data_IF_511498845977
#
_entry.id   IF_511498845977
#
_cell.length_a   1.000
_cell.length_b   1.000
_cell.length_c   1.000
_cell.angle_alpha   90.00
_cell.angle_beta   90.00
_cell.angle_gamma   90.00
#
_symmetry.space_group_name_H-M   'P 1'
#
loop_
_entity.id
_entity.type
_entity.pdbx_description
1 polymer ?
#
# COMPACT_ATOMS: atom_id res chain seq x y z
N UNK A 1 4.56 -2.15 28.75
CA UNK A 1 4.48 -2.87 26.98
C UNK A 1 3.39 -2.32 26.47
N UNK A 2 3.56 -2.26 24.90
CA UNK A 2 2.50 -1.35 24.47
C UNK A 2 2.10 -2.08 23.13
N UNK A 3 1.12 -2.40 23.30
CA UNK A 3 0.38 -3.03 21.67
C UNK A 3 0.10 -2.02 20.59
N UNK A 4 1.13 -2.15 19.69
CA UNK A 4 1.43 -1.17 18.84
C UNK A 4 0.20 -1.50 17.50
N UNK A 5 -0.27 -2.20 17.21
CA UNK A 5 -1.49 -2.62 16.16
C UNK A 5 -1.99 -2.25 16.86
N UNK A 6 -2.88 -2.09 18.24
CA UNK A 6 -4.04 -1.20 18.56
C UNK A 6 -3.71 0.33 18.90
N UNK A 7 -2.67 0.85 18.79
CA UNK A 7 -2.24 2.35 19.19
C UNK A 7 -2.70 2.75 17.19
N UNK A 8 -1.87 2.08 16.38
CA UNK A 8 -1.82 2.03 15.02
C UNK A 8 -3.74 2.19 14.12
N UNK A 9 -4.47 1.69 14.78
CA UNK A 9 -5.66 1.67 14.17
C UNK A 9 -6.42 3.05 14.94
N UNK A 10 -5.68 3.26 15.95
CA UNK A 10 -6.67 4.97 16.81
C UNK A 10 -5.92 6.52 16.21
N UNK A 11 -4.48 5.83 15.36
CA UNK A 11 -3.81 7.32 14.94
C UNK A 11 -4.86 7.53 14.10
N UNK A 12 -5.14 8.99 13.65
CA UNK A 12 -5.33 9.79 12.40
C UNK A 12 -4.52 9.60 11.24
N UNK A 13 -3.36 9.99 11.60
CA UNK A 13 -2.07 9.87 10.29
C UNK A 13 -2.41 8.29 9.65
N UNK A 14 -2.66 7.22 10.60
CA UNK A 14 -2.72 5.91 9.85
C UNK A 14 -3.77 5.83 8.98
N UNK A 15 -5.13 6.29 9.85
CA UNK A 15 -6.16 6.24 9.28
C UNK A 15 -6.31 7.34 7.72
N UNK A 16 -5.65 8.52 7.59
CA UNK A 16 -5.17 9.80 6.59
C UNK A 16 -4.52 8.34 5.32
N UNK A 17 -3.25 7.84 5.93
CA UNK A 17 -2.44 7.05 4.86
C UNK A 17 -3.08 6.24 4.53
N UNK A 18 -3.83 5.32 4.88
CA UNK A 18 -4.61 4.05 4.77
C UNK A 18 -5.45 4.63 3.34
N UNK A 19 -6.33 6.08 3.79
CA UNK A 19 -7.16 6.82 2.63
C UNK A 19 -6.28 7.09 1.61
N UNK A 20 -5.14 7.59 1.75
CA UNK A 20 -4.47 7.87 0.52
C UNK A 20 -3.95 6.99 -0.45
N UNK A 21 -3.56 5.73 0.48
CA UNK A 21 -3.46 4.83 -0.39
C UNK A 21 -3.99 3.62 -0.95
N UNK A 22 -5.45 3.56 -0.52
CA UNK A 22 -6.01 3.35 -1.22
C UNK A 22 -6.66 4.31 -2.45
N UNK A 23 -6.77 5.20 -2.51
CA UNK A 23 -6.79 6.52 -3.64
C UNK A 23 -5.66 6.32 -4.89
N UNK A 24 -4.30 6.16 -4.38
CA UNK A 24 -3.48 5.52 -4.92
C UNK A 24 -4.11 4.47 -5.94
N UNK A 25 -4.04 3.26 -5.17
CA UNK A 25 -4.40 1.76 -5.56
C UNK A 25 -5.78 1.67 -6.59
N UNK A 26 -6.82 2.66 -6.40
CA UNK A 26 -8.11 2.83 -7.01
C UNK A 26 -7.54 3.76 -8.38
N UNK A 27 -6.74 4.59 -8.10
CA UNK A 27 -5.95 5.18 -9.49
C UNK A 27 -5.47 4.16 -10.51
N UNK A 28 -4.51 3.20 -9.95
CA UNK A 28 -3.33 2.30 -10.32
C UNK A 28 -4.51 1.58 -11.15
N UNK A 29 -5.86 0.55 -10.31
CA UNK A 29 -6.22 0.04 -11.00
C UNK A 29 -7.38 0.47 -12.56
N UNK A 30 -7.45 1.80 -12.17
CA UNK A 30 -8.49 2.37 -13.45
C UNK A 30 -7.55 2.80 -14.73
N UNK A 31 -5.94 2.71 -14.03
CA UNK A 31 -5.09 3.00 -15.67
C UNK A 31 -5.41 1.63 -16.10
N UNK A 32 -4.94 0.37 -15.17
CA UNK A 32 -4.99 -0.98 -16.05
C UNK A 32 -5.87 -1.48 -16.42
N UNK A 33 -6.75 -0.95 -16.19
CA UNK A 33 -8.51 -1.37 -16.52
C UNK A 33 -8.51 -0.98 -18.11
N UNK A 34 -8.04 0.79 -18.26
CA UNK A 34 -8.19 1.18 -19.39
C UNK A 34 -7.04 0.69 -20.68
N UNK A 35 -5.87 0.09 -19.83
CA UNK A 35 -5.03 -0.85 -21.02
C UNK A 35 -5.60 -2.34 -21.50
N UNK A 36 -6.58 -2.48 -20.39
CA UNK A 36 -6.87 -4.23 -20.59
C UNK A 36 -8.07 -4.06 -21.48
N UNK A 37 -8.71 -3.12 -21.41
CA UNK A 37 -10.16 -2.64 -22.50
C UNK A 37 -9.79 -2.15 -23.63
N UNK A 38 -8.62 -1.39 -23.63
CA UNK A 38 -7.87 -1.04 -24.91
C UNK A 38 -7.40 -2.60 -26.02
N UNK A 39 -6.85 -3.30 -25.21
CA UNK A 39 -6.37 -4.32 -25.68
C UNK A 39 -7.65 -5.47 -26.33
N UNK A 40 -8.54 -5.77 -25.27
CA UNK A 40 -9.52 -6.33 -25.75
C UNK A 40 -11.04 -5.38 -26.88
N UNK A 41 -10.45 -4.40 -26.86
CA UNK A 41 -11.37 -3.69 -28.00
C UNK A 41 -10.58 -3.89 -29.14
N UNK A 42 -9.53 -4.05 -29.65
CA UNK A 42 -8.50 -4.23 -30.56
C UNK A 42 -8.80 -5.31 -30.74
N UNK A 43 -8.62 -6.18 -30.15
CA UNK A 43 -8.31 -7.94 -30.28
C UNK A 43 -9.60 -8.41 -30.59
N UNK A 44 -10.92 -7.71 -30.55
CA UNK A 44 -12.01 -8.20 -30.60
C UNK A 44 -12.11 -7.43 -32.55
N UNK A 45 -11.93 -6.27 -32.58
CA UNK A 45 -11.83 -5.71 -34.22
C UNK A 45 -10.71 -6.43 -35.01
N UNK A 46 -9.76 -7.17 -34.80
CA UNK A 46 -8.79 -8.06 -34.93
C UNK A 46 -9.83 -9.23 -35.77
N UNK A 47 -10.30 -9.60 -34.52
CA UNK A 47 -11.23 -11.24 -34.96
C UNK A 47 -12.36 -11.10 -36.01
N UNK A 48 -12.82 -9.89 -35.51
CA UNK A 48 -14.08 -9.87 -36.58
C UNK A 48 -13.47 -9.39 -37.94
N UNK A 49 -12.60 -9.00 -38.47
CA UNK A 49 -12.19 -8.01 -39.32
C UNK A 49 -10.54 -8.32 -40.33
N UNK A 50 -10.28 -8.86 -39.36
CA UNK A 50 -8.82 -8.79 -40.25
C UNK A 50 -8.57 -10.37 -41.75
N UNK A 51 -9.87 -10.73 -41.75
CA UNK A 51 -9.84 -11.15 -42.95
C UNK A 51 -9.63 -10.40 -44.41
N UNK A 52 -10.59 -9.70 -43.86
CA UNK A 52 -11.11 -8.51 -45.48
C UNK A 52 -9.60 -7.23 -45.11
N UNK A 53 -8.62 -7.63 -44.08
CA UNK A 53 -7.73 -6.48 -44.50
C UNK A 53 -6.74 -6.83 -45.24
N UNK A 54 -6.02 -5.74 -45.68
CA UNK A 54 -4.51 -5.67 -46.13
C UNK A 54 -3.58 -6.46 -45.05
N UNK A 55 -2.27 -7.59 -45.92
CA UNK A 55 -1.38 -8.13 -45.05
C UNK A 55 -0.57 -7.13 -44.00
N UNK A 56 -0.60 -5.50 -44.34
CA UNK A 56 0.21 -5.00 -43.65
C UNK A 56 -0.30 -3.80 -42.83
N UNK A 57 -2.24 -3.87 -42.69
CA UNK A 57 -2.56 -3.78 -41.82
C UNK A 57 -2.98 -4.84 -40.67
N UNK A 58 -2.68 -5.79 -41.16
CA UNK A 58 -3.02 -7.12 -39.93
C UNK A 58 -1.22 -7.02 -39.20
N UNK A 59 -0.66 -7.09 -40.18
CA UNK A 59 0.85 -7.14 -38.99
C UNK A 59 1.14 -6.16 -38.69
N UNK A 60 0.26 -5.04 -38.74
CA UNK A 60 0.53 -3.75 -37.76
C UNK A 60 -0.33 -3.94 -36.47
N UNK A 61 -1.73 -4.44 -36.41
CA UNK A 61 -2.59 -4.53 -35.38
C UNK A 61 -2.35 -5.63 -34.34
N UNK A 62 -1.24 -6.87 -34.92
CA UNK A 62 -0.79 -7.99 -34.11
C UNK A 62 0.64 -7.50 -33.80
N UNK A 63 1.09 -6.37 -34.08
CA UNK A 63 2.39 -5.42 -33.43
C UNK A 63 1.73 -4.86 -31.99
N UNK A 64 0.73 -4.00 -32.28
CA UNK A 64 -0.04 -3.12 -31.51
C UNK A 64 -0.24 -4.13 -30.50
N UNK A 65 -1.21 -5.15 -30.77
CA UNK A 65 -1.72 -5.95 -29.67
C UNK A 65 -0.29 -6.92 -28.99
N UNK A 66 0.78 -6.96 -29.07
CA UNK A 66 2.01 -7.67 -28.78
C UNK A 66 2.12 -6.63 -27.76
N UNK A 67 2.42 -5.22 -28.28
CA UNK A 67 2.96 -4.23 -27.35
C UNK A 67 1.76 -3.84 -26.30
N UNK A 68 0.23 -4.38 -26.65
CA UNK A 68 -0.21 -3.82 -25.35
C UNK A 68 -0.31 -4.86 -24.47
N UNK A 69 0.14 -6.02 -24.58
CA UNK A 69 0.58 -7.19 -23.98
C UNK A 69 1.46 -6.99 -22.75
N UNK A 70 2.54 -6.46 -23.67
CA UNK A 70 3.77 -6.00 -22.86
C UNK A 70 3.38 -4.85 -21.77
N UNK A 71 2.64 -3.76 -22.10
CA UNK A 71 2.34 -2.75 -21.71
C UNK A 71 1.57 -3.03 -19.99
N UNK A 72 0.48 -3.79 -20.30
CA UNK A 72 -0.21 -4.50 -19.71
C UNK A 72 0.44 -5.25 -18.45
N UNK A 73 1.69 -5.74 -18.66
CA UNK A 73 2.42 -7.08 -17.98
C UNK A 73 3.25 -6.04 -17.31
N UNK A 74 3.69 -5.14 -17.49
CA UNK A 74 5.08 -3.66 -17.46
C UNK A 74 4.17 -3.20 -15.83
N UNK A 75 2.69 -2.54 -16.60
CA UNK A 75 1.90 -1.51 -15.34
C UNK A 75 1.92 -2.73 -13.95
N UNK A 76 1.80 -3.77 -14.82
CA UNK A 76 1.07 -4.48 -13.57
C UNK A 76 2.42 -4.80 -12.33
N UNK A 77 3.64 -4.69 -13.05
CA UNK A 77 5.02 -5.14 -12.30
C UNK A 77 4.86 -3.90 -11.69
N UNK A 78 5.26 -2.65 -12.65
CA UNK A 78 5.46 -0.96 -11.62
C UNK A 78 4.20 -0.65 -11.27
N UNK A 79 3.09 -1.00 -10.79
CA UNK A 79 2.28 -0.54 -10.01
C UNK A 79 2.27 -1.24 -8.69
N UNK A 80 2.75 -2.12 -8.58
CA UNK A 80 3.05 -3.01 -7.20
C UNK A 80 4.15 -2.52 -7.05
N UNK A 81 5.70 -2.13 -7.27
CA UNK A 81 6.35 -1.50 -6.52
C UNK A 81 5.67 -0.18 -6.69
N UNK A 82 5.37 0.83 -7.43
CA UNK A 82 4.93 2.14 -6.62
C UNK A 82 4.14 2.30 -5.68
N UNK A 83 2.99 1.07 -5.18
CA UNK A 83 1.75 0.51 -4.35
C UNK A 83 2.90 0.50 -3.07
N UNK A 84 3.77 -0.50 -2.95
CA UNK A 84 4.97 -0.62 -1.72
C UNK A 84 5.46 0.68 -1.92
N UNK A 85 6.55 1.27 -2.37
CA UNK A 85 6.97 2.90 -2.04
C UNK A 85 5.91 3.70 -1.88
N UNK A 86 4.87 3.63 -2.29
CA UNK A 86 3.95 4.42 -1.60
C UNK A 86 3.63 4.57 -0.35
N UNK A 87 3.14 3.05 0.04
CA UNK A 87 2.90 2.43 1.55
C UNK A 87 4.40 2.86 1.76
N UNK A 88 5.18 2.71 2.02
CA UNK A 88 6.64 3.12 2.77
C UNK A 88 6.67 4.86 2.87
N UNK A 89 6.68 5.58 2.17
CA UNK A 89 6.67 6.84 1.95
C UNK A 89 5.69 7.78 3.16
N UNK A 90 4.28 6.66 3.18
CA UNK A 90 2.91 7.24 3.63
C UNK A 90 3.21 6.42 5.37
N UNK A 91 4.10 5.57 5.59
CA UNK A 91 3.72 4.84 6.88
C UNK A 91 5.09 4.91 7.81
N UNK A 92 6.59 5.29 6.42
CA UNK A 92 7.99 5.26 8.02
C UNK A 92 7.66 6.48 8.66
N UNK A 93 7.52 7.75 8.50
CA UNK A 93 7.38 9.09 9.29
C UNK A 93 6.63 8.51 10.36
N UNK A 94 5.06 8.04 10.07
CA UNK A 94 4.28 7.71 11.10
C UNK A 94 5.32 6.65 12.20
N UNK A 95 5.82 5.78 11.69
CA UNK A 95 6.83 4.59 12.49
C UNK A 95 7.75 5.33 13.29
N UNK A 96 8.04 5.93 12.91
CA UNK A 96 9.54 7.00 13.39
C UNK A 96 8.46 8.13 14.57
N UNK A 97 7.62 8.69 14.33
CA UNK A 97 7.10 9.47 15.39
C UNK A 97 6.46 8.53 16.31
N UNK A 98 6.28 7.77 15.94
CA UNK A 98 5.67 7.03 17.02
C UNK A 98 7.22 6.04 18.04
N UNK A 99 8.06 5.79 17.62
CA UNK A 99 9.27 5.52 17.92
C UNK A 99 10.01 6.23 18.93
N UNK A 100 9.90 7.72 18.35
CA UNK A 100 10.84 8.98 19.37
C UNK A 100 9.85 8.86 20.51
N UNK A 101 8.59 8.54 20.36
CA UNK A 101 7.09 8.86 21.71
C UNK A 101 7.22 8.24 22.33
N UNK A 102 7.99 6.54 22.31
CA UNK A 102 7.81 5.51 23.11
C UNK A 102 9.14 5.66 23.73
N UNK A 103 10.21 6.54 23.22
CA UNK A 103 11.89 6.62 23.95
C UNK A 103 11.45 7.37 24.86
N UNK A 104 10.91 8.32 24.45
CA UNK A 104 10.27 9.64 25.47
C UNK A 104 9.47 9.17 26.53
N UNK A 105 8.64 8.12 26.26
CA UNK A 105 7.46 7.40 27.49
C UNK A 105 8.77 6.87 27.97
N UNK A 106 9.52 5.80 27.91
CA UNK A 106 10.40 5.14 28.68
C UNK A 106 11.56 5.90 29.50
N UNK A 107 11.95 6.98 28.68
CA UNK A 107 13.13 8.13 29.81
C UNK A 107 12.32 8.45 30.67
N UNK A 108 10.97 9.05 30.60
CA UNK A 108 10.41 10.01 31.29
C UNK A 108 9.72 9.01 32.27
N UNK A 109 9.98 7.29 32.26
CA UNK A 109 9.56 6.79 33.32
C UNK A 109 10.24 5.63 33.71
N UNK A 110 11.37 6.05 33.53
CA UNK A 110 12.57 5.19 34.02
C UNK A 110 12.70 3.84 33.66
N UNK A 111 11.72 3.34 32.62
CA UNK A 111 11.99 1.92 31.75
C UNK A 111 13.02 1.48 31.51
N UNK A 112 13.11 0.49 31.76
CA UNK A 112 14.55 -0.29 31.01
C UNK A 112 14.28 -0.67 29.92
N UNK A 113 13.30 -1.31 29.33
CA UNK A 113 12.34 -1.95 28.37
C UNK A 113 11.00 -2.22 28.32
N UNK A 114 10.75 -1.15 27.01
CA UNK A 114 9.38 -1.14 26.49
C UNK A 114 9.39 -2.67 25.30
N UNK A 115 8.33 -3.72 25.63
CA UNK A 115 7.88 -4.68 24.74
C UNK A 115 6.88 -4.16 24.09
N UNK A 116 6.85 -4.94 22.54
CA UNK A 116 5.68 -5.24 22.12
C UNK A 116 4.61 -5.88 22.19
N UNK A 117 3.38 -5.70 23.18
CA UNK A 117 2.59 -6.30 23.61
C UNK A 117 1.62 -7.31 22.87
N UNK A 118 1.76 -6.67 21.52
CA UNK A 118 1.58 -7.86 20.33
C UNK A 118 1.89 -9.42 20.38
N UNK A 119 3.41 -9.68 20.42
CA UNK A 119 3.92 -10.19 20.69
C UNK A 119 4.27 -11.50 22.04
N UNK A 120 3.50 -11.15 23.15
CA UNK A 120 3.09 -11.70 24.46
C UNK A 120 2.56 -12.61 24.23
N UNK A 121 2.55 -13.99 25.03
CA UNK A 121 1.63 -14.52 25.39
C UNK A 121 0.74 -14.55 26.69
N UNK A 122 1.78 -14.01 27.57
CA UNK A 122 1.17 -13.44 28.93
C UNK A 122 1.69 -12.24 29.24
N UNK A 123 0.66 -11.30 29.91
CA UNK A 123 1.04 -10.07 31.21
C UNK A 123 1.34 -10.19 31.99
N UNK A 124 1.68 -10.32 33.05
CA UNK A 124 1.31 -10.45 34.41
C UNK A 124 0.77 -8.83 35.31
N UNK A 125 0.26 -9.41 35.98
CA UNK A 125 -0.61 -7.89 36.76
C UNK A 125 0.78 -6.85 37.54
N UNK A 126 1.88 -7.23 37.34
CA UNK A 126 2.51 -5.91 37.76
C UNK A 126 3.33 -5.03 36.04
N UNK A 127 3.21 -5.65 35.06
CA UNK A 127 2.75 -5.47 34.00
C UNK A 127 2.83 -4.29 33.71
N UNK A 128 3.42 -3.12 33.91
CA UNK A 128 2.60 -1.32 32.88
C UNK A 128 2.23 -1.27 31.62
N UNK A 129 0.94 -0.89 31.36
CA UNK A 129 0.34 -1.02 30.02
C UNK A 129 0.58 0.54 29.95
N UNK A 130 1.66 1.18 28.84
CA UNK A 130 2.09 2.45 28.42
C UNK A 130 1.00 3.31 27.42
N UNK A 131 -0.36 2.05 27.17
CA UNK A 131 -1.05 3.03 25.98
C UNK A 131 -1.81 4.23 26.58
N UNK A 132 -1.73 4.20 27.85
CA UNK A 132 -2.79 5.41 28.27
C UNK A 132 -1.45 6.61 27.96
N UNK A 133 -0.14 6.21 28.34
CA UNK A 133 0.61 7.28 28.38
C UNK A 133 0.93 7.37 26.95
N UNK A 134 1.05 6.81 25.83
CA UNK A 134 1.44 7.31 24.21
C UNK A 134 -0.09 7.81 23.58
N UNK A 135 -1.02 7.47 24.01
CA UNK A 135 -2.43 8.39 23.77
C UNK A 135 -2.32 9.75 23.96
N UNK A 136 -1.99 10.31 25.96
CA UNK A 136 -1.66 11.13 25.87
C UNK A 136 -0.54 11.77 24.69
N UNK A 137 0.41 11.56 24.60
CA UNK A 137 1.55 11.75 23.97
C UNK A 137 1.61 12.32 22.33
N UNK A 138 0.39 11.23 21.90
CA UNK A 138 -0.02 11.66 20.76
C UNK A 138 -1.31 12.60 19.94
N UNK A 139 -2.13 12.99 21.39
CA UNK A 139 -2.61 13.57 21.43
C UNK A 139 -4.32 12.97 20.92
N UNK A 140 -4.43 11.46 21.26
CA UNK A 140 -5.56 10.76 20.69
C UNK A 140 -5.99 10.31 21.76
#
# INVERSE_FOLDING_TARGET
YLNTNELLVQMKEVKSADSLLNQYAEEMQKIYASYVMEYQSKLADYQNNAATWSEVKRESVETDLGNLQIRISDFEKESNQKLETKKQELYNPILEDIKAKIKLVGEENKFTTILDGSAMLYVGTDAVDIMPMMKKKLGI
#
